data_IF_216315245308
#
_entry.id   IF_216315245308
#
_cell.length_a   1.000
_cell.length_b   1.000
_cell.length_c   1.000
_cell.angle_alpha   90.00
_cell.angle_beta   90.00
_cell.angle_gamma   90.00
#
_symmetry.space_group_name_H-M   'P 1'
#
loop_
_entity.id
_entity.type
_entity.pdbx_description
1 polymer ?
#
# COMPACT_ATOMS: atom_id res chain seq x y z
N UNK A 1 -13.27 -12.45 -16.11
CA UNK A 1 -13.92 -11.72 -14.62
C UNK A 1 -14.56 -12.60 -13.43
N UNK A 2 -14.29 -12.74 -12.70
CA UNK A 2 -14.89 -13.60 -11.57
C UNK A 2 -16.00 -13.86 -11.03
N UNK A 3 -16.97 -13.28 -11.90
CA UNK A 3 -18.20 -12.93 -11.90
C UNK A 3 -18.53 -12.14 -10.43
N UNK A 4 -19.65 -12.29 -9.58
CA UNK A 4 -20.08 -11.51 -8.17
C UNK A 4 -18.70 -11.81 -7.27
N UNK A 5 -18.15 -10.61 -7.15
CA UNK A 5 -16.92 -10.81 -5.57
C UNK A 5 -17.35 -10.17 -4.71
N UNK A 6 -17.07 -10.50 -3.62
CA UNK A 6 -17.36 -9.64 -2.43
C UNK A 6 -16.02 -9.66 -1.79
N UNK A 7 -15.89 -9.26 -0.46
CA UNK A 7 -14.25 -8.85 -0.06
C UNK A 7 -13.46 -10.69 -0.14
N UNK A 8 -14.38 -11.14 0.65
CA UNK A 8 -13.83 -12.60 0.44
C UNK A 8 -13.56 -13.22 -0.64
N UNK A 9 -14.23 -13.48 -1.59
CA UNK A 9 -13.23 -13.86 -2.62
C UNK A 9 -12.52 -12.83 -3.49
N UNK A 10 -12.50 -11.74 -2.81
CA UNK A 10 -11.36 -10.86 -3.78
C UNK A 10 -10.72 -11.11 -3.18
N UNK A 11 -9.74 -11.41 -1.91
CA UNK A 11 -8.82 -11.61 -1.31
C UNK A 11 -8.49 -13.07 -1.68
N UNK A 12 -9.18 -13.87 -1.92
CA UNK A 12 -8.74 -15.34 -2.37
C UNK A 12 -8.44 -15.11 -3.52
N UNK A 13 -9.30 -14.60 -4.47
CA UNK A 13 -8.74 -14.73 -6.13
C UNK A 13 -7.63 -13.75 -6.45
N UNK A 14 -7.39 -12.92 -5.45
CA UNK A 14 -6.74 -12.11 -5.89
C UNK A 14 -7.32 -11.11 -6.76
N UNK A 15 -8.55 -10.53 -6.67
CA UNK A 15 -9.47 -9.82 -8.15
C UNK A 15 -9.29 -8.22 -8.01
N UNK A 16 -8.70 -7.99 -8.98
CA UNK A 16 -8.24 -6.60 -8.76
C UNK A 16 -8.99 -5.73 -9.20
N UNK A 17 -9.87 -6.35 -9.87
CA UNK A 17 -11.49 -5.61 -10.60
C UNK A 17 -12.06 -5.20 -9.24
N UNK A 18 -12.24 -5.89 -7.78
CA UNK A 18 -12.86 -5.72 -6.91
C UNK A 18 -11.84 -4.09 -6.23
N UNK A 19 -10.57 -4.68 -5.85
CA UNK A 19 -9.81 -3.52 -5.37
C UNK A 19 -9.37 -2.52 -6.27
N UNK A 20 -9.75 -2.23 -7.74
CA UNK A 20 -9.99 -1.23 -8.14
C UNK A 20 -10.70 -0.06 -7.82
N UNK A 21 -11.96 -0.79 -7.93
CA UNK A 21 -13.74 -0.81 -7.26
C UNK A 21 -13.39 0.57 -6.26
N UNK A 22 -12.30 -0.17 -5.07
CA UNK A 22 -12.33 -0.04 -3.45
C UNK A 22 -11.20 1.52 -4.06
N UNK A 23 -10.26 1.10 -4.30
CA UNK A 23 -9.11 2.12 -4.77
C UNK A 23 -9.94 3.54 -4.83
N UNK A 24 -10.19 3.29 -5.89
CA UNK A 24 -11.61 4.62 -6.56
C UNK A 24 -12.34 5.39 -5.61
N UNK A 25 -12.64 4.73 -4.69
CA UNK A 25 -13.85 4.90 -3.33
C UNK A 25 -13.10 5.19 -1.97
N UNK A 26 -11.41 4.77 -1.71
CA UNK A 26 -11.18 5.27 -0.95
C UNK A 26 -10.22 6.66 -1.37
N UNK A 27 -9.59 6.53 -2.47
CA UNK A 27 -8.54 7.99 -2.92
C UNK A 27 -7.09 7.74 -2.51
N UNK A 28 -6.08 8.00 -3.29
CA UNK A 28 -5.00 8.37 -2.27
C UNK A 28 -4.94 8.70 -1.06
N UNK A 29 -5.32 9.72 -0.59
CA UNK A 29 -5.00 10.03 0.65
C UNK A 29 -5.44 9.71 1.71
N UNK A 30 -6.31 8.53 1.99
CA UNK A 30 -6.64 7.62 2.33
C UNK A 30 -6.06 6.39 2.82
N UNK A 31 -5.49 6.13 1.33
CA UNK A 31 -4.88 4.44 1.50
C UNK A 31 -3.25 4.82 1.72
N UNK A 32 -2.72 6.34 1.67
CA UNK A 32 -1.72 6.27 1.97
C UNK A 32 -1.56 6.68 3.30
N UNK A 33 -2.05 7.44 4.21
CA UNK A 33 -2.43 7.05 5.41
C UNK A 33 -2.60 5.94 6.14
N UNK A 34 -3.52 5.23 5.76
CA UNK A 34 -3.41 3.44 6.52
C UNK A 34 -2.15 3.03 5.81
N UNK A 35 -1.52 2.73 4.40
CA UNK A 35 -0.18 2.40 4.02
C UNK A 35 1.30 2.65 4.75
N UNK A 36 1.21 4.08 5.56
CA UNK A 36 2.01 4.42 6.53
C UNK A 36 1.88 3.79 8.09
N UNK A 37 0.74 3.59 8.37
CA UNK A 37 0.36 3.01 9.40
C UNK A 37 0.88 1.85 9.62
N UNK A 38 1.13 0.83 8.89
CA UNK A 38 1.63 -0.41 8.22
C UNK A 38 3.20 -0.07 8.61
N UNK A 39 4.10 0.74 8.29
CA UNK A 39 5.31 1.07 8.30
C UNK A 39 5.69 1.26 7.33
N UNK A 40 4.84 1.12 6.08
CA UNK A 40 5.34 1.21 4.53
C UNK A 40 5.96 2.75 4.17
N UNK A 41 7.13 3.03 3.57
CA UNK A 41 7.53 4.06 3.09
C UNK A 41 8.38 4.47 4.19
N UNK A 42 9.09 3.90 4.95
CA UNK A 42 9.78 4.30 5.99
C UNK A 42 10.82 3.12 6.53
N UNK A 43 12.04 2.81 6.83
CA UNK A 43 12.82 1.99 8.10
C UNK A 43 11.99 1.62 8.80
N UNK A 44 12.44 -0.23 8.84
CA UNK A 44 11.76 -0.98 9.79
C UNK A 44 12.13 -0.45 11.15
N UNK A 45 13.10 -0.26 11.36
CA UNK A 45 13.91 -0.14 12.76
C UNK A 45 14.72 -1.51 13.36
N UNK A 46 14.98 -2.21 12.15
CA UNK A 46 15.81 -3.40 12.28
C UNK A 46 17.65 -2.51 12.50
N UNK A 47 18.10 -3.29 13.47
CA UNK A 47 19.50 -3.54 13.01
C UNK A 47 20.66 -3.75 12.11
N UNK A 48 19.98 -3.26 11.30
CA UNK A 48 20.79 -3.69 9.51
C UNK A 48 21.40 -2.15 8.79
N UNK A 49 22.32 -2.29 8.20
CA UNK A 49 22.72 -0.55 7.95
C UNK A 49 21.88 -0.70 6.66
N UNK A 50 21.21 0.75 6.09
CA UNK A 50 21.27 0.55 4.91
C UNK A 50 20.11 0.66 4.78
N UNK A 51 19.42 0.20 5.24
CA UNK A 51 17.76 -0.18 4.71
C UNK A 51 17.40 1.01 3.78
N UNK A 52 16.54 0.85 2.43
CA UNK A 52 15.86 1.56 1.87
C UNK A 52 14.77 2.28 2.27
N UNK A 53 13.79 3.64 2.50
CA UNK A 53 12.85 3.83 2.85
C UNK A 53 11.80 3.64 2.36
N UNK A 54 11.93 2.82 0.66
CA UNK A 54 10.78 2.46 -0.32
C UNK A 54 9.73 3.91 -0.46
N UNK A 55 8.71 3.61 -0.53
CA UNK A 55 7.29 5.04 -0.95
C UNK A 55 6.64 4.50 -0.98
N UNK A 56 5.50 4.89 -0.22
CA UNK A 56 4.27 4.95 -0.75
C UNK A 56 3.89 6.32 -0.61
N UNK A 57 3.37 6.50 -2.20
CA UNK A 57 2.75 7.49 -3.14
C UNK A 57 1.58 7.98 -2.34
N UNK A 58 1.50 9.66 -2.77
CA UNK A 58 0.93 10.81 -2.50
C UNK A 58 1.22 11.81 -3.34
N UNK A 59 -0.34 12.32 -3.10
CA UNK A 59 -0.57 13.39 -3.93
C UNK A 59 0.06 14.58 -4.03
N UNK A 60 1.41 14.88 -2.86
CA UNK A 60 1.88 15.86 -2.07
C UNK A 60 3.08 15.28 -2.81
N UNK A 61 3.33 14.02 -2.32
CA UNK A 61 4.94 13.56 -3.05
C UNK A 61 5.23 13.46 -4.49
N UNK A 62 4.02 13.59 -5.50
CA UNK A 62 3.67 13.25 -6.89
C UNK A 62 4.04 14.72 -7.41
N UNK A 63 3.20 15.38 -6.79
CA UNK A 63 3.66 17.39 -7.05
C UNK A 63 4.91 17.64 -6.53
N UNK A 64 5.35 17.17 -5.83
CA UNK A 64 6.88 17.75 -5.65
C UNK A 64 7.72 17.06 -6.51
N UNK A 65 7.93 15.83 -6.36
CA UNK A 65 8.75 15.06 -7.38
C UNK A 65 8.73 14.58 -9.06
N UNK A 66 7.46 15.03 -9.27
CA UNK A 66 6.98 14.49 -10.76
C UNK A 66 6.73 16.03 -11.40
N UNK A 67 6.15 17.20 -10.46
CA UNK A 67 5.80 18.41 -11.04
C UNK A 67 3.88 18.38 -11.80
N UNK A 68 3.39 16.97 -11.41
CA UNK A 68 2.16 16.76 -11.82
C UNK A 68 0.99 16.40 -10.66
N UNK A 69 -0.40 16.86 -11.04
CA UNK A 69 -1.04 16.47 -10.16
C UNK A 69 -1.13 15.24 -10.36
N UNK A 70 -2.16 14.40 -9.14
CA UNK A 70 -2.64 13.11 -8.65
C UNK A 70 -3.62 12.62 -9.93
N UNK A 71 -3.94 11.71 -10.69
CA UNK A 71 -4.94 11.22 -11.23
C UNK A 71 -5.46 10.38 -10.87
N UNK A 72 -6.82 10.13 -11.42
CA UNK A 72 -7.73 9.27 -10.93
C UNK A 72 -7.62 7.91 -11.70
N UNK A 73 -6.78 7.94 -12.17
CA UNK A 73 -6.31 6.18 -12.39
C UNK A 73 -5.52 5.97 -11.85
N UNK A 74 -4.58 7.11 -10.71
CA UNK A 74 -3.67 6.32 -10.25
C UNK A 74 -4.18 5.41 -8.86
N UNK A 75 -5.27 5.98 -8.37
CA UNK A 75 -6.06 5.41 -7.63
C UNK A 75 -6.34 3.78 -7.43
N UNK A 76 -6.07 3.29 -8.81
CA UNK A 76 -6.74 1.86 -9.17
C UNK A 76 -5.36 1.36 -9.17
N UNK A 77 -4.27 2.05 -9.48
CA UNK A 77 -3.31 0.75 -9.71
C UNK A 77 -2.31 1.09 -8.55
N UNK A 78 -2.33 1.83 -7.81
CA UNK A 78 -2.07 2.28 -5.98
C UNK A 78 -2.85 0.71 -5.37
N UNK A 79 -4.12 0.66 -5.61
CA UNK A 79 -4.85 -0.42 -4.53
C UNK A 79 -4.43 -1.85 -4.77
N UNK A 80 -3.91 -1.49 -6.14
CA UNK A 80 -3.30 -3.41 -6.56
C UNK A 80 -1.64 -3.69 -5.99
N UNK A 81 -1.30 -2.69 -5.53
CA UNK A 81 0.01 -2.59 -5.26
C UNK A 81 1.08 -1.90 -6.36
N UNK A 82 0.25 -1.81 -7.22
CA UNK A 82 1.30 -1.09 -8.51
C UNK A 82 1.57 0.25 -8.38
N UNK A 83 1.98 0.87 -9.32
CA UNK A 83 2.32 2.33 -10.10
C UNK A 83 3.63 2.76 -9.36
N UNK A 84 3.53 3.67 -8.32
CA UNK A 84 5.12 4.28 -7.35
C UNK A 84 4.83 4.12 -6.04
N UNK A 85 4.00 2.91 -5.71
CA UNK A 85 3.93 2.21 -4.49
C UNK A 85 5.74 1.62 -4.71
N UNK A 86 6.57 1.45 -3.80
CA UNK A 86 8.22 1.01 -3.34
C UNK A 86 7.89 -0.03 -2.12
N UNK A 87 8.14 -1.65 -1.75
CA UNK A 87 8.40 -1.61 -0.58
C UNK A 87 9.46 -2.58 -0.21
N UNK A 88 9.79 -2.79 0.52
CA UNK A 88 11.26 -3.90 1.06
C UNK A 88 10.57 -5.28 1.14
N UNK A 89 10.96 -6.20 0.95
CA UNK A 89 10.45 -7.61 1.88
C UNK A 89 10.69 -7.80 2.83
N UNK A 90 11.33 -6.57 4.05
CA UNK A 90 11.32 -6.71 5.47
C UNK A 90 10.10 -5.72 6.23
N UNK A 91 9.52 -4.74 4.95
CA UNK A 91 8.45 -3.73 5.27
C UNK A 91 7.42 -4.83 4.96
N UNK A 92 7.20 -5.71 4.01
CA UNK A 92 6.55 -6.78 3.87
C UNK A 92 6.21 -7.70 4.93
N UNK A 93 7.35 -8.04 5.23
CA UNK A 93 7.20 -9.38 6.78
C UNK A 93 6.62 -8.69 8.26
N UNK A 94 6.79 -7.07 8.16
CA UNK A 94 6.17 -6.51 8.83
C UNK A 94 4.59 -6.54 9.13
N UNK A 95 4.41 -5.68 7.73
CA UNK A 95 3.09 -5.87 7.17
C UNK A 95 2.19 -7.42 7.96
N UNK A 96 2.74 -8.39 7.75
CA UNK A 96 2.36 -9.56 7.49
C UNK A 96 2.51 -10.02 9.09
N UNK A 97 3.21 -9.83 9.79
CA UNK A 97 3.40 -9.65 10.91
C UNK A 97 2.18 -8.95 12.00
N UNK A 98 2.18 -7.60 12.12
CA UNK A 98 1.04 -7.02 12.12
C UNK A 98 -0.48 -7.76 11.84
N UNK A 99 -1.01 -7.90 10.93
CA UNK A 99 -2.18 -8.79 10.24
C UNK A 99 -2.46 -10.04 11.56
N UNK A 100 -1.11 -10.40 11.43
CA UNK A 100 -0.91 -12.11 12.30
C UNK A 100 -1.25 -11.43 13.89
N UNK A 101 -0.65 -10.42 14.22
CA UNK A 101 -0.56 -9.84 15.34
C UNK A 101 -1.80 -9.32 16.23
N UNK A 102 -2.95 -8.89 15.14
CA UNK A 102 -4.36 -8.30 15.40
C UNK A 102 -4.12 -7.07 15.44
N UNK A 103 -3.27 -6.21 14.45
CA UNK A 103 -2.37 -4.86 14.63
C UNK A 103 -2.06 -4.69 15.33
N UNK A 104 -1.33 -5.52 16.48
CA UNK A 104 0.20 -4.94 17.41
C UNK A 104 0.71 -4.80 16.52
N UNK A 105 2.06 -4.02 16.38
CA UNK A 105 3.40 -3.92 16.05
C UNK A 105 4.24 -4.30 16.85
N UNK A 106 4.83 -5.24 16.61
CA UNK A 106 6.42 -5.74 17.03
C UNK A 106 7.59 -5.33 16.44
N UNK A 107 8.33 -4.36 16.81
CA UNK A 107 9.46 -4.17 16.13
C UNK A 107 10.67 -5.32 15.80
N UNK A 108 10.98 -5.66 14.59
CA UNK A 108 11.93 -6.91 14.11
C UNK A 108 13.10 -6.50 14.84
#
# INVERSE_FOLDING_TARGET
GHGRVDLHAAIEQSCDVYFYEMGKRLGIGQMSDVLKKFGLGSQSGVDLPGEPDGLVPSAEWKLATRNEPWYPGEDLITAIGQGFLMTTPLQLARVASILANRGRVVQP
#
